data_IF_879131978017
#
_entry.id   IF_879131978017
#
_cell.length_a   1.000
_cell.length_b   1.000
_cell.length_c   1.000
_cell.angle_alpha   90.00
_cell.angle_beta   90.00
_cell.angle_gamma   90.00
#
_symmetry.space_group_name_H-M   'P 1'
#
loop_
_entity.id
_entity.type
_entity.pdbx_description
1 polymer ?
#
# COMPACT_ATOMS: atom_id res chain seq x y z
N UNK A 1 5.84 -24.77 -36.69
CA UNK A 1 6.14 -22.99 -36.75
C UNK A 1 6.82 -22.69 -35.76
N UNK A 2 8.31 -22.27 -35.25
CA UNK A 2 9.33 -21.74 -34.49
C UNK A 2 8.57 -20.54 -34.15
N UNK A 3 8.49 -20.48 -33.07
CA UNK A 3 8.12 -18.95 -32.14
C UNK A 3 9.93 -18.20 -31.71
N UNK A 4 10.34 -17.41 -32.54
CA UNK A 4 11.53 -16.73 -32.31
C UNK A 4 11.28 -15.71 -31.25
N UNK A 5 12.27 -15.31 -30.71
CA UNK A 5 12.51 -13.78 -29.38
C UNK A 5 11.10 -12.63 -29.81
N UNK A 6 11.73 -12.45 -31.16
CA UNK A 6 10.43 -11.33 -32.27
C UNK A 6 9.01 -11.57 -31.96
N UNK A 7 8.72 -12.65 -32.20
CA UNK A 7 7.19 -12.78 -31.30
C UNK A 7 7.09 -13.20 -29.89
N UNK A 8 7.90 -12.82 -29.13
CA UNK A 8 7.33 -12.34 -27.97
C UNK A 8 6.83 -10.84 -27.97
N UNK A 9 5.43 -10.56 -27.86
CA UNK A 9 4.96 -9.49 -27.42
C UNK A 9 5.08 -9.14 -26.05
N UNK A 10 5.66 -8.63 -25.46
CA UNK A 10 5.91 -8.04 -23.90
C UNK A 10 4.30 -7.49 -23.77
N UNK A 11 3.49 -8.09 -23.38
CA UNK A 11 2.31 -7.03 -22.87
C UNK A 11 2.52 -6.32 -21.58
N UNK A 12 2.94 -5.22 -21.72
CA UNK A 12 2.95 -4.18 -20.65
C UNK A 12 1.43 -3.81 -19.88
N UNK A 13 1.92 -5.34 -18.41
CA UNK A 13 0.77 -4.56 -17.91
C UNK A 13 -0.71 -4.57 -17.57
N UNK A 14 -0.94 -5.41 -18.13
CA UNK A 14 -2.53 -5.50 -17.64
C UNK A 14 -3.27 -6.80 -16.77
N UNK A 15 -2.23 -6.97 -15.97
CA UNK A 15 -2.28 -8.04 -14.52
C UNK A 15 -2.62 -7.52 -13.24
N UNK A 16 -3.62 -7.65 -12.80
CA UNK A 16 -3.75 -7.48 -11.02
C UNK A 16 -3.38 -8.78 -10.50
N UNK A 17 -2.60 -8.99 -9.52
CA UNK A 17 -2.37 -9.92 -8.52
C UNK A 17 -3.26 -10.36 -7.67
N UNK A 18 -3.85 -11.10 -7.87
CA UNK A 18 -4.47 -11.58 -6.67
C UNK A 18 -4.97 -11.18 -5.63
N UNK A 19 -3.58 -11.06 -5.06
CA UNK A 19 -4.18 -10.19 -3.53
C UNK A 19 -4.45 -8.53 -3.48
N UNK A 20 -4.10 -8.16 -4.75
CA UNK A 20 -4.42 -6.59 -4.84
C UNK A 20 -5.57 -6.73 -5.42
N UNK A 21 -6.32 -7.80 -6.08
CA UNK A 21 -7.57 -7.97 -6.29
C UNK A 21 -8.68 -8.08 -5.16
N UNK A 22 -8.16 -9.15 -3.95
CA UNK A 22 -8.80 -9.40 -3.07
C UNK A 22 -8.86 -8.47 -1.92
N UNK A 23 -7.91 -7.62 -1.76
CA UNK A 23 -7.20 -6.25 -1.09
C UNK A 23 -8.58 -5.00 -1.63
N UNK A 24 -8.78 -4.81 -3.17
CA UNK A 24 -9.07 -3.73 -3.87
C UNK A 24 -10.93 -4.22 -3.46
N UNK A 25 -11.25 -5.79 -3.58
CA UNK A 25 -13.03 -6.00 -3.52
C UNK A 25 -13.43 -5.54 -2.00
N UNK A 26 -12.45 -6.29 -1.06
CA UNK A 26 -13.01 -6.25 0.38
C UNK A 26 -13.07 -4.75 0.92
N UNK A 27 -12.21 -3.97 0.17
CA UNK A 27 -12.35 -2.65 0.33
C UNK A 27 -13.71 -1.80 0.02
N UNK A 28 -13.67 -2.13 -1.86
CA UNK A 28 -14.88 -1.59 -1.72
C UNK A 28 -16.25 -2.27 -1.20
N UNK A 29 -16.47 -3.20 -0.85
CA UNK A 29 -17.89 -4.01 -0.03
C UNK A 29 -17.66 -2.72 1.74
N UNK A 30 -16.50 -2.60 1.93
CA UNK A 30 -16.40 -2.28 3.05
C UNK A 30 -17.10 -0.14 3.06
N UNK A 31 -16.75 0.07 1.86
CA UNK A 31 -17.10 1.34 2.11
C UNK A 31 -18.79 1.71 1.58
N UNK A 32 -19.06 0.20 0.88
CA UNK A 32 -20.93 -0.13 0.08
C UNK A 32 -21.53 -0.11 1.59
N UNK A 33 -21.09 -1.24 2.61
CA UNK A 33 -21.46 -0.75 3.85
C UNK A 33 -21.89 0.56 4.73
N UNK A 34 -20.46 1.07 4.62
CA UNK A 34 -20.38 2.73 4.88
C UNK A 34 -21.08 3.44 3.95
N UNK A 35 -22.01 2.80 2.89
CA UNK A 35 -22.84 3.85 1.85
C UNK A 35 -21.84 4.93 1.10
N UNK A 36 -20.75 4.36 1.01
CA UNK A 36 -20.01 4.61 0.03
C UNK A 36 -20.13 3.63 -0.85
N UNK A 37 -20.33 4.43 -2.50
CA UNK A 37 -20.16 3.62 -3.80
C UNK A 37 -18.81 3.96 -4.48
N UNK A 38 -17.81 3.48 -4.53
CA UNK A 38 -16.49 3.38 -4.81
C UNK A 38 -16.17 3.39 -6.31
N UNK A 39 -15.61 3.82 -7.28
CA UNK A 39 -15.26 3.64 -8.57
C UNK A 39 -13.89 3.13 -8.57
N UNK A 40 -14.19 1.59 -8.93
CA UNK A 40 -13.00 1.08 -9.27
C UNK A 40 -12.49 1.23 -10.89
N UNK A 41 -11.27 1.54 -10.82
CA UNK A 41 -10.49 1.73 -11.73
C UNK A 41 -9.00 1.00 -12.05
N UNK A 42 -8.46 0.73 -13.27
CA UNK A 42 -7.25 0.14 -13.16
C UNK A 42 -6.34 1.46 -13.16
N UNK A 43 -5.25 1.91 -12.08
CA UNK A 43 -3.94 2.26 -12.29
C UNK A 43 -3.76 3.28 -13.55
N UNK A 44 -3.14 2.44 -14.13
CA UNK A 44 -2.50 2.45 -15.71
C UNK A 44 -3.54 3.28 -16.37
N UNK A 45 -4.90 3.43 -16.34
CA UNK A 45 -5.41 3.43 -17.37
C UNK A 45 -6.14 5.04 -17.04
N UNK A 46 -5.82 5.47 -15.89
CA UNK A 46 -6.11 6.76 -14.95
C UNK A 46 -5.12 8.16 -15.63
N UNK A 47 -5.38 9.24 -15.69
CA UNK A 47 -4.30 10.47 -15.78
C UNK A 47 -4.42 11.15 -14.34
N UNK A 48 -3.63 12.29 -14.39
CA UNK A 48 -3.56 12.74 -13.35
C UNK A 48 -4.42 13.67 -12.62
N UNK A 49 -4.80 14.56 -13.53
CA UNK A 49 -6.06 15.40 -14.03
C UNK A 49 -7.38 14.58 -13.35
N UNK A 50 -7.62 13.34 -13.62
CA UNK A 50 -8.84 13.01 -13.55
C UNK A 50 -8.65 11.83 -11.73
N UNK A 51 -7.74 12.15 -10.92
CA UNK A 51 -8.18 12.06 -9.85
C UNK A 51 -7.97 13.28 -8.97
N UNK A 52 -7.93 14.71 -9.62
CA UNK A 52 -8.34 16.00 -8.64
C UNK A 52 -9.30 15.79 -8.59
N UNK A 53 -10.16 16.49 -7.75
CA UNK A 53 -11.06 16.76 -6.71
C UNK A 53 -11.85 15.18 -6.10
N UNK A 54 -11.29 14.81 -6.11
CA UNK A 54 -11.53 13.19 -5.49
C UNK A 54 -11.19 12.58 -4.53
N UNK A 55 -11.77 12.25 -3.33
CA UNK A 55 -10.94 10.90 -2.47
C UNK A 55 -10.71 10.07 -3.50
N UNK A 56 -9.14 9.31 -3.02
CA UNK A 56 -8.57 8.42 -4.23
C UNK A 56 -8.18 6.66 -3.28
N UNK A 57 -8.34 6.32 -3.03
CA UNK A 57 -7.38 4.99 -2.69
C UNK A 57 -6.60 4.45 -3.78
N UNK A 58 -5.23 4.28 -3.75
CA UNK A 58 -4.30 3.30 -4.53
C UNK A 58 -4.11 2.26 -3.49
N UNK A 59 -4.60 1.05 -4.41
CA UNK A 59 -3.54 0.05 -3.94
C UNK A 59 -2.89 -0.95 -4.61
N UNK A 60 -1.59 -1.14 -3.91
CA UNK A 60 -1.06 -1.81 -4.50
C UNK A 60 0.90 -1.06 -4.25
N UNK A 61 1.83 -1.66 -4.50
CA UNK A 61 3.17 -0.48 -3.66
C UNK A 61 3.73 -0.66 -5.51
N UNK A 62 5.04 -1.24 -5.92
CA UNK A 62 5.20 -0.83 -6.86
C UNK A 62 4.79 -1.09 -8.45
N UNK A 63 3.54 -1.56 -8.65
CA UNK A 63 2.63 -1.90 -9.68
C UNK A 63 1.81 -0.43 -9.94
N UNK A 64 1.82 0.25 -8.48
CA UNK A 64 0.73 1.28 -8.65
C UNK A 64 1.70 2.76 -8.99
N UNK A 65 1.31 2.89 -9.91
CA UNK A 65 2.10 4.49 -10.28
C UNK A 65 1.74 5.51 -9.43
N UNK A 66 0.53 5.25 -9.11
CA UNK A 66 -0.42 6.70 -8.29
C UNK A 66 0.57 6.40 -6.90
N UNK A 67 0.90 5.10 -6.38
CA UNK A 67 0.99 4.90 -4.79
C UNK A 67 2.67 5.34 -5.18
N UNK A 68 3.41 5.10 -5.91
CA UNK A 68 4.73 5.35 -6.03
C UNK A 68 5.02 6.68 -6.13
N UNK A 69 4.54 7.23 -7.24
CA UNK A 69 4.22 8.94 -6.99
C UNK A 69 3.43 9.54 -5.74
N UNK A 70 2.92 9.24 -5.08
CA UNK A 70 2.24 9.63 -3.54
C UNK A 70 3.38 9.38 -2.41
N UNK A 71 4.10 8.32 -2.76
CA UNK A 71 5.10 7.99 -1.59
C UNK A 71 6.45 8.36 -1.69
N UNK A 72 7.09 8.78 -3.07
CA UNK A 72 7.93 9.55 -3.50
C UNK A 72 8.84 10.46 -2.54
N UNK A 73 9.59 10.72 -2.15
CA UNK A 73 10.61 11.43 -1.33
C UNK A 73 9.93 11.36 0.22
N UNK A 74 8.87 10.58 0.39
CA UNK A 74 7.99 10.53 1.87
C UNK A 74 9.32 9.77 3.10
N UNK A 75 9.16 9.52 4.74
CA UNK A 75 9.71 9.42 5.28
C UNK A 75 9.85 7.57 5.04
N UNK A 76 8.38 6.99 5.17
CA UNK A 76 8.93 5.46 4.62
C UNK A 76 8.52 5.32 3.42
N UNK A 77 9.34 4.45 2.86
CA UNK A 77 9.67 4.23 1.19
C UNK A 77 9.58 2.74 1.65
N UNK A 78 9.58 1.84 0.02
CA UNK A 78 9.52 0.70 -0.59
C UNK A 78 11.04 0.31 -1.18
N UNK A 79 11.79 -0.28 -1.00
CA UNK A 79 13.18 -0.80 -1.57
C UNK A 79 12.96 -1.78 -1.87
N UNK A 80 13.03 -1.93 -3.19
CA UNK A 80 12.90 -3.98 -4.28
C UNK A 80 14.73 -4.33 -3.97
N UNK A 81 15.56 -3.48 -3.44
CA UNK A 81 17.06 -3.54 -3.49
C UNK A 81 17.38 -3.29 -4.79
N UNK A 82 18.57 -3.56 -4.79
CA UNK A 82 19.40 -3.83 -6.37
C UNK A 82 19.44 -5.15 -7.42
N UNK A 83 18.99 -5.93 -7.03
CA UNK A 83 18.87 -7.16 -7.49
C UNK A 83 17.79 -8.15 -7.16
N UNK A 84 16.95 -8.90 -7.76
CA UNK A 84 16.27 -9.95 -6.95
C UNK A 84 16.88 -10.87 -5.79
N UNK A 85 17.74 -10.99 -5.71
CA UNK A 85 18.70 -11.57 -4.88
C UNK A 85 18.58 -10.63 -3.36
N UNK A 86 18.21 -9.36 -3.41
CA UNK A 86 17.91 -8.68 -1.92
C UNK A 86 16.61 -8.96 -1.94
N UNK A 87 16.58 -8.79 -0.47
CA UNK A 87 14.76 -8.71 0.59
C UNK A 87 14.37 -7.51 0.20
N UNK A 88 13.05 -7.45 0.06
CA UNK A 88 12.33 -5.99 -0.57
C UNK A 88 12.36 -5.77 1.36
N UNK A 89 12.40 -4.62 1.18
CA UNK A 89 12.26 -3.60 2.70
C UNK A 89 11.57 -2.39 2.37
N UNK A 90 11.15 -1.53 4.08
CA UNK A 90 10.70 -0.25 4.08
C UNK A 90 11.89 0.29 4.56
N UNK A 91 12.38 1.30 4.17
CA UNK A 91 13.31 2.23 4.72
C UNK A 91 12.46 3.02 5.74
N UNK A 92 13.30 3.58 6.42
CA UNK A 92 12.77 4.81 6.94
C UNK A 92 14.52 6.27 6.67
N UNK A 93 14.16 7.16 6.31
CA UNK A 93 14.75 8.12 5.75
C UNK A 93 15.30 8.97 6.58
N UNK A 94 14.34 9.00 7.82
CA UNK A 94 15.22 10.00 9.28
C UNK A 94 15.98 9.14 10.31
N UNK A 95 15.89 7.68 9.54
CA UNK A 95 16.89 6.52 10.26
C UNK A 95 17.28 5.35 9.48
N UNK A 96 18.63 5.60 8.38
CA UNK A 96 19.07 4.86 7.74
C UNK A 96 19.14 3.42 8.28
N UNK A 97 19.84 3.03 9.42
CA UNK A 97 19.68 2.29 10.12
C UNK A 97 18.42 0.94 10.68
N UNK A 98 17.44 2.19 10.81
CA UNK A 98 16.02 1.39 10.40
C UNK A 98 15.24 1.24 9.38
N UNK A 99 15.22 -0.37 9.13
CA UNK A 99 14.29 -1.00 8.06
C UNK A 99 13.46 -2.30 8.60
N UNK A 100 12.23 -2.39 7.86
CA UNK A 100 11.79 -3.43 7.83
C UNK A 100 11.32 -4.47 6.67
N UNK A 101 12.53 -5.52 6.53
CA UNK A 101 12.36 -6.72 5.54
C UNK A 101 11.80 -7.75 5.80
N UNK A 102 11.40 -8.16 4.66
CA UNK A 102 10.91 -9.47 4.32
C UNK A 102 11.84 -11.04 5.09
N UNK A 103 11.56 -11.30 5.22
CA UNK A 103 12.61 -12.99 6.37
C UNK A 103 13.61 -13.53 4.97
N UNK A 104 12.46 -13.92 3.87
CA UNK A 104 13.21 -14.66 2.40
C UNK A 104 13.28 -13.66 1.41
N UNK A 105 13.95 -14.20 0.66
CA UNK A 105 14.14 -13.66 -0.88
C UNK A 105 12.40 -14.50 -1.40
N UNK A 106 11.72 -13.98 -2.30
CA UNK A 106 10.71 -14.69 -3.09
C UNK A 106 11.67 -15.87 -4.34
N UNK A 107 11.26 -17.51 -3.89
CA UNK A 107 9.72 -17.49 -3.85
C UNK A 107 9.90 -18.44 -2.02
N UNK A 108 10.60 -18.36 -1.32
CA UNK A 108 10.88 -18.58 0.22
C UNK A 108 9.08 -18.34 0.69
N UNK A 109 8.96 -19.22 1.25
CA UNK A 109 7.61 -18.61 2.05
C UNK A 109 8.38 -17.58 3.35
N UNK A 110 7.31 -17.01 3.18
CA UNK A 110 7.75 -15.32 4.49
C UNK A 110 6.76 -15.74 6.05
N UNK A 111 7.75 -15.35 7.57
CA UNK A 111 6.71 -15.28 8.59
C UNK A 111 6.62 -14.21 9.02
N UNK A 112 6.90 -13.26 7.98
CA UNK A 112 6.11 -12.07 8.39
C UNK A 112 5.78 -10.55 6.66
N UNK A 113 5.12 -10.01 7.18
CA UNK A 113 5.04 -9.04 5.84
C UNK A 113 4.65 -7.61 6.56
N UNK A 114 4.63 -7.12 5.32
CA UNK A 114 4.60 -5.43 6.12
C UNK A 114 3.95 -4.49 5.04
N UNK A 115 3.48 -3.54 5.70
CA UNK A 115 2.44 -2.58 5.00
C UNK A 115 2.83 -0.67 5.02
N UNK A 116 2.88 -0.03 4.07
CA UNK A 116 2.61 1.16 4.55
C UNK A 116 1.06 1.71 3.88
N UNK A 117 0.26 2.37 5.14
CA UNK A 117 -0.90 3.28 4.64
C UNK A 117 -0.42 4.51 4.79
N UNK A 118 -0.88 5.08 3.43
CA UNK A 118 -0.03 6.95 3.54
C UNK A 118 -1.28 7.21 3.21
N UNK A 119 -1.57 8.54 3.65
CA UNK A 119 -2.38 9.43 4.15
C UNK A 119 -2.06 10.92 3.46
N UNK A 120 -2.43 11.66 2.23
CA UNK A 120 -1.74 12.72 1.97
C UNK A 120 -2.96 13.21 1.55
N UNK A 121 -3.28 15.13 1.53
CA UNK A 121 -4.10 16.15 1.63
C UNK A 121 -3.79 16.54 0.82
N UNK A 122 -4.80 16.68 -0.40
CA UNK A 122 -4.72 17.89 -1.49
C UNK A 122 -4.65 19.62 -0.98
N UNK A 123 -3.52 20.31 -1.18
CA UNK A 123 -3.43 21.02 -0.22
C UNK A 123 -4.36 22.40 -0.77
N UNK A 124 -5.22 21.83 -2.04
CA UNK A 124 -6.28 23.12 -2.16
C UNK A 124 -7.54 22.37 -2.09
N UNK A 125 -7.55 21.12 -2.42
CA UNK A 125 -9.20 20.58 -1.86
C UNK A 125 -9.79 20.35 -1.00
N UNK A 126 -8.42 19.81 0.31
CA UNK A 126 -8.08 19.21 0.95
C UNK A 126 -8.32 17.64 1.01
N UNK A 127 -8.99 17.08 -0.07
CA UNK A 127 -9.13 15.40 -0.36
C UNK A 127 -8.31 14.58 -0.14
N UNK A 128 -8.39 13.61 0.28
CA UNK A 128 -7.15 12.68 0.67
C UNK A 128 -7.22 11.82 -0.52
N UNK A 129 -5.63 11.43 -0.88
CA UNK A 129 -5.02 10.85 -1.09
C UNK A 129 -4.48 9.25 -0.37
N UNK A 130 -5.27 8.30 -0.22
CA UNK A 130 -4.65 6.92 1.00
C UNK A 130 -3.68 5.97 -0.29
N UNK A 131 -3.12 5.93 -0.47
CA UNK A 131 -2.14 4.47 -0.71
C UNK A 131 -2.06 3.30 0.39
N UNK A 132 -2.17 2.26 -0.03
CA UNK A 132 -2.65 0.90 0.58
C UNK A 132 -1.78 -0.12 -0.29
N UNK A 133 -0.33 -0.20 0.48
CA UNK A 133 0.94 -0.83 -0.62
C UNK A 133 1.41 -1.85 0.75
N UNK A 134 1.72 -3.10 -0.30
CA UNK A 134 2.56 -4.01 0.94
C UNK A 134 3.68 -3.78 -0.22
N UNK A 135 4.56 -5.20 1.32
CA UNK A 135 5.93 -5.37 0.30
C UNK A 135 5.63 -7.12 -0.26
N UNK A 136 4.74 -7.52 0.31
CA UNK A 136 4.28 -9.44 -0.35
C UNK A 136 2.88 -9.26 -0.25
N UNK A 137 2.38 -10.48 -1.06
CA UNK A 137 1.40 -10.91 -0.89
C UNK A 137 0.10 -10.86 -0.09
N UNK A 138 0.61 -10.42 1.05
CA UNK A 138 -0.19 -10.53 2.27
C UNK A 138 -0.69 -8.95 2.83
N UNK A 139 0.46 -8.23 2.47
CA UNK A 139 0.69 -6.57 2.94
C UNK A 139 -0.36 -5.49 2.09
N UNK A 140 -0.99 -5.85 1.18
CA UNK A 140 -1.88 -5.14 0.48
C UNK A 140 -3.42 -5.72 1.06
N UNK A 141 -3.21 -6.46 1.23
CA UNK A 141 -4.78 -7.22 2.55
C UNK A 141 -4.64 -7.17 3.67
N UNK A 142 -3.45 -6.80 4.10
CA UNK A 142 -3.27 -6.19 5.48
C UNK A 142 -3.54 -4.77 5.67
N UNK A 143 -3.30 -3.97 4.66
CA UNK A 143 -3.26 -2.13 4.16
C UNK A 143 -4.96 -2.29 4.15
N UNK A 144 -5.35 -2.85 3.59
CA UNK A 144 -6.86 -2.75 3.09
C UNK A 144 -7.65 -3.09 4.25
N UNK A 145 -7.77 -4.20 5.07
CA UNK A 145 -8.18 -4.55 6.43
C UNK A 145 -7.84 -3.77 7.19
N UNK A 146 -7.02 -3.20 7.37
CA UNK A 146 -6.42 -2.23 8.36
C UNK A 146 -7.36 -1.13 8.55
N UNK A 147 -7.42 -0.08 7.31
CA UNK A 147 -8.32 0.95 6.82
C UNK A 147 -9.73 1.16 7.08
N UNK A 148 -10.36 -0.47 6.59
CA UNK A 148 -11.50 -1.14 6.77
C UNK A 148 -12.28 -1.29 8.44
N UNK A 149 -11.35 -1.10 9.15
CA UNK A 149 -12.18 -1.65 10.60
C UNK A 149 -11.93 0.16 11.66
N UNK A 150 -12.82 0.50 12.06
CA UNK A 150 -12.89 1.53 12.99
C UNK A 150 -11.66 0.93 14.40
N UNK A 151 -12.14 -0.38 14.50
CA UNK A 151 -10.69 -0.71 16.16
C UNK A 151 -9.73 -0.38 15.32
N UNK A 152 -8.54 -0.39 14.00
CA UNK A 152 -7.98 0.71 13.72
C UNK A 152 -7.28 1.74 13.68
N UNK A 153 -8.45 2.26 13.43
CA UNK A 153 -8.84 3.97 12.98
C UNK A 153 -8.55 3.81 15.01
N UNK A 154 -9.74 3.23 16.25
CA UNK A 154 -8.87 3.81 17.28
C UNK A 154 -7.95 3.64 17.70
N UNK A 155 -7.07 2.91 17.62
CA UNK A 155 -5.62 2.15 17.89
C UNK A 155 -4.98 3.70 17.37
N UNK A 156 -5.04 3.89 16.05
CA UNK A 156 -4.18 5.06 15.63
C UNK A 156 -4.29 6.20 16.39
N UNK A 157 -5.53 6.67 16.37
CA UNK A 157 -5.46 7.67 17.69
C UNK A 157 -5.24 7.97 18.70
N UNK A 158 -4.91 6.94 19.37
CA UNK A 158 -4.07 6.93 20.66
C UNK A 158 -2.66 7.25 20.56
N UNK A 159 -2.15 7.32 19.27
CA UNK A 159 -1.07 7.38 19.15
C UNK A 159 -0.84 8.65 18.56
N UNK A 160 -1.73 9.36 18.10
CA UNK A 160 -1.79 10.42 17.12
C UNK A 160 -1.82 11.72 17.77
N UNK A 161 -1.51 12.96 17.20
CA UNK A 161 -1.34 14.38 18.08
C UNK A 161 -2.82 14.69 17.92
N UNK A 162 -2.87 15.73 18.70
CA UNK A 162 -4.18 16.62 18.79
C UNK A 162 -4.38 17.32 17.38
N UNK A 163 -5.54 16.68 16.35
CA UNK A 163 -6.18 17.22 15.31
C UNK A 163 -5.30 16.83 13.39
N UNK A 164 -4.91 15.53 14.35
CA UNK A 164 -4.37 14.29 13.17
C UNK A 164 -4.85 14.53 12.22
N UNK A 165 -6.41 14.52 12.32
CA UNK A 165 -7.53 14.30 11.09
C UNK A 165 -7.13 14.92 10.38
N UNK A 166 -6.67 16.17 10.13
CA UNK A 166 -6.24 16.90 9.27
C UNK A 166 -4.81 17.20 8.85
N UNK A 167 -3.99 16.07 9.41
CA UNK A 167 -2.40 16.05 9.08
C UNK A 167 -2.63 14.96 7.50
N UNK A 168 -1.03 14.70 7.06
CA UNK A 168 -0.78 14.11 6.41
C UNK A 168 -0.22 12.65 7.40
N UNK A 169 -0.26 11.19 7.19
CA UNK A 169 -0.06 10.45 7.95
C UNK A 169 0.66 9.38 6.94
N UNK A 170 1.90 8.94 7.64
CA UNK A 170 2.62 7.16 7.13
C UNK A 170 2.07 6.38 8.16
N UNK A 171 2.37 5.01 8.44
CA UNK A 171 1.97 4.09 9.16
C UNK A 171 2.40 2.77 8.32
N UNK A 172 3.68 2.10 8.82
CA UNK A 172 3.95 1.17 9.53
C UNK A 172 3.03 -0.15 9.80
N UNK A 173 2.69 -0.98 9.07
CA UNK A 173 2.47 -2.15 10.12
C UNK A 173 2.91 -3.28 9.63
N UNK A 174 3.24 -4.34 10.48
CA UNK A 174 3.46 -5.61 10.65
C UNK A 174 2.59 -6.51 10.68
N UNK A 175 2.83 -7.83 10.13
CA UNK A 175 1.54 -8.61 10.66
C UNK A 175 2.70 -9.86 10.82
N UNK A 176 2.34 -11.50 11.34
CA UNK A 176 2.90 -12.56 11.47
C UNK A 176 2.04 -13.51 10.28
N UNK A 177 2.84 -13.78 9.15
CA UNK A 177 2.15 -15.12 8.99
C UNK A 177 2.24 -16.32 9.29
N UNK A 178 1.13 -17.31 8.87
CA UNK A 178 0.79 -18.58 9.86
C UNK A 178 0.05 -19.65 8.60
N UNK A 179 1.05 -20.03 8.01
CA UNK A 179 0.56 -21.03 7.25
C UNK A 179 -0.11 -19.97 5.47
N UNK A 180 -1.26 -20.11 5.36
CA UNK A 180 -1.48 -19.32 4.09
C UNK A 180 -2.47 -18.24 4.62
N UNK A 181 -2.31 -17.70 5.85
CA UNK A 181 -3.27 -16.38 6.18
C UNK A 181 -1.97 -15.75 7.10
N UNK A 182 -2.59 -14.77 7.57
CA UNK A 182 -2.05 -13.83 8.63
C UNK A 182 -2.71 -13.43 9.88
N UNK A 183 -1.76 -13.22 10.88
CA UNK A 183 -2.23 -12.48 12.56
C UNK A 183 -2.95 -11.14 12.07
N UNK A 184 -3.55 -10.22 12.72
CA UNK A 184 -4.18 -8.82 13.25
C UNK A 184 -2.99 -8.18 12.46
N UNK A 185 -3.01 -6.93 12.17
CA UNK A 185 -1.94 -6.22 11.78
C UNK A 185 -1.51 -5.60 13.20
N UNK A 186 -0.73 -5.25 13.55
CA UNK A 186 0.08 -3.97 14.10
C UNK A 186 0.73 -2.82 13.89
N UNK A 187 0.45 -1.99 14.16
CA UNK A 187 1.27 -0.38 13.92
C UNK A 187 2.73 -0.61 15.11
N UNK A 188 3.37 -0.73 13.94
CA UNK A 188 4.92 -0.16 14.41
C UNK A 188 5.98 1.03 14.47
N UNK A 189 4.99 1.73 13.75
CA UNK A 189 5.72 2.98 13.59
C UNK A 189 4.85 3.97 13.15
N UNK A 190 4.25 5.29 13.42
CA UNK A 190 3.81 6.55 12.77
C UNK A 190 4.33 7.60 12.15
N UNK A 191 4.04 8.42 11.51
CA UNK A 191 4.66 9.79 11.08
C UNK A 191 3.60 10.73 10.28
N UNK A 192 3.31 11.85 11.40
CA UNK A 192 2.25 12.74 11.29
C UNK A 192 2.58 14.02 10.57
N UNK A 193 2.76 14.89 9.57
CA UNK A 193 2.71 16.27 8.94
C UNK A 193 1.49 16.92 8.79
N UNK A 194 2.16 18.32 8.20
CA UNK A 194 1.08 18.97 7.83
C UNK A 194 1.25 19.14 5.88
#
# INVERSE_FOLDING_TARGET
MKLGLSDVQSFHNWHVSVPVLQATLSLALALERKGKMPLVRMGTDLRRDELRGHPVVAIGSFSNPWTEQNVAGLRFTFDRGVSDKERPRIRDSLNPQRSWSLSHIYPEPQTKDYAIVTRTLDPATREPFVSLAGLHSFGNQIAAGFVSQDSSWNELARRAPVGWEKMNIQIVLETNIVGTTHSLPKIIETYFWK
#
